data_IF_390612181698
#
_entry.id   IF_390612181698
#
_cell.length_a   1.000
_cell.length_b   1.000
_cell.length_c   1.000
_cell.angle_alpha   90.00
_cell.angle_beta   90.00
_cell.angle_gamma   90.00
#
_symmetry.space_group_name_H-M   'P 1'
#
loop_
_entity.id
_entity.type
_entity.pdbx_description
1 polymer ?
#
# COMPACT_ATOMS: atom_id res chain seq x y z
N UNK A 1 10.00 -7.25 11.49
CA UNK A 1 9.77 -6.27 12.34
C UNK A 1 8.36 -5.59 12.48
N UNK A 2 7.91 -5.83 13.55
CA UNK A 2 6.56 -4.59 13.82
C UNK A 2 6.94 -3.24 14.80
N UNK A 3 6.33 -2.04 14.55
CA UNK A 3 6.64 -0.95 15.84
C UNK A 3 5.26 -0.76 16.26
N UNK A 4 4.94 -0.64 17.22
CA UNK A 4 3.45 -0.68 17.82
C UNK A 4 3.74 0.57 18.91
N UNK A 5 2.80 1.28 18.86
CA UNK A 5 2.42 2.49 19.86
C UNK A 5 1.07 1.44 20.77
N UNK A 6 1.32 1.76 22.01
CA UNK A 6 0.59 1.33 22.85
C UNK A 6 0.17 1.91 24.18
N UNK A 7 -0.92 2.20 24.58
CA UNK A 7 -0.81 3.29 26.12
C UNK A 7 -1.83 2.43 26.68
N UNK A 8 -2.73 1.95 26.39
CA UNK A 8 -3.85 1.42 27.43
C UNK A 8 -4.14 -0.57 27.77
N UNK A 9 -2.80 -1.43 26.97
CA UNK A 9 -2.54 -2.66 27.92
C UNK A 9 -1.07 -3.07 27.22
N UNK A 10 -1.33 -3.97 28.23
CA UNK A 10 0.62 -4.73 28.55
C UNK A 10 0.28 -5.98 27.73
N UNK A 11 -0.53 -6.15 26.95
CA UNK A 11 -1.24 -7.82 26.39
C UNK A 11 0.58 -8.06 25.15
N UNK A 12 1.29 -7.13 24.83
CA UNK A 12 2.70 -7.26 24.06
C UNK A 12 3.28 -7.49 24.85
N UNK A 13 3.93 -7.24 26.33
CA UNK A 13 5.06 -7.14 26.46
C UNK A 13 5.95 -8.67 26.94
N UNK A 14 4.96 -9.87 26.89
CA UNK A 14 5.55 -10.96 26.52
C UNK A 14 6.07 -11.29 25.11
N UNK A 15 5.65 -11.24 24.52
CA UNK A 15 6.14 -11.44 22.69
C UNK A 15 7.01 -10.05 22.30
N UNK A 16 7.19 -8.91 22.93
CA UNK A 16 7.96 -7.85 22.25
C UNK A 16 9.15 -8.18 22.58
N UNK A 17 10.45 -8.04 21.68
CA UNK A 17 11.97 -7.72 21.85
C UNK A 17 12.18 -6.21 22.58
N UNK A 18 11.60 -5.09 22.03
CA UNK A 18 12.21 -3.94 22.48
C UNK A 18 11.03 -3.34 23.44
N UNK A 19 10.87 -2.49 24.51
CA UNK A 19 9.78 -1.73 24.83
C UNK A 19 10.70 -0.63 25.23
N UNK A 20 9.79 0.65 24.59
CA UNK A 20 10.14 1.81 24.98
C UNK A 20 8.94 2.58 25.53
N UNK A 21 9.00 3.38 26.35
CA UNK A 21 8.16 4.31 27.28
C UNK A 21 8.68 5.31 26.53
N UNK A 22 7.89 6.77 26.26
CA UNK A 22 7.72 7.93 26.42
C UNK A 22 7.48 8.40 27.21
N UNK A 23 7.95 9.07 28.26
CA UNK A 23 7.81 10.03 29.24
C UNK A 23 7.90 11.48 28.68
N UNK A 24 7.21 12.95 28.93
CA UNK A 24 7.57 13.74 28.85
C UNK A 24 8.62 13.90 27.31
N UNK A 25 8.03 13.02 26.33
CA UNK A 25 8.93 13.33 25.19
C UNK A 25 10.48 12.51 25.14
N UNK A 26 10.81 12.10 26.13
CA UNK A 26 11.79 11.59 26.20
C UNK A 26 11.74 9.68 26.20
N UNK A 27 12.10 9.44 25.11
CA UNK A 27 12.60 7.84 25.27
C UNK A 27 13.21 6.93 25.97
N UNK A 28 13.01 6.25 26.81
CA UNK A 28 13.41 5.27 28.05
C UNK A 28 13.25 3.83 27.46
N UNK A 29 14.10 3.15 27.15
CA UNK A 29 14.24 1.77 27.15
C UNK A 29 13.34 0.88 28.68
N UNK A 30 12.64 0.44 28.46
CA UNK A 30 11.78 -0.10 29.42
C UNK A 30 11.40 -1.88 29.43
N UNK A 31 12.25 -1.81 28.40
CA UNK A 31 12.15 -4.07 28.03
C UNK A 31 11.95 -4.81 30.08
N UNK A 32 13.23 -4.60 30.05
CA UNK A 32 13.13 -5.34 31.46
C UNK A 32 12.10 -5.05 32.20
N UNK A 33 11.62 -3.76 32.74
CA UNK A 33 10.57 -3.69 33.47
C UNK A 33 9.09 -4.21 33.01
N UNK A 34 9.05 -4.06 31.63
CA UNK A 34 7.67 -4.68 30.79
C UNK A 34 7.93 -6.19 31.00
N UNK A 35 8.73 -7.22 31.14
CA UNK A 35 9.21 -8.52 30.93
C UNK A 35 9.05 -8.95 32.16
N UNK A 36 9.17 -7.91 33.62
CA UNK A 36 8.75 -8.19 34.83
C UNK A 36 7.40 -8.24 35.25
N UNK A 37 6.70 -7.23 34.82
CA UNK A 37 5.30 -7.35 34.33
C UNK A 37 4.42 -8.75 33.78
N UNK A 38 5.20 -8.75 32.63
CA UNK A 38 4.29 -9.86 31.92
C UNK A 38 4.27 -11.34 32.58
N UNK A 39 5.85 -11.33 33.48
CA UNK A 39 6.33 -12.38 33.99
C UNK A 39 4.98 -12.56 35.43
N UNK A 40 4.69 -11.62 36.23
CA UNK A 40 4.09 -11.50 37.22
C UNK A 40 2.58 -11.89 36.87
N UNK A 41 2.29 -11.23 35.73
CA UNK A 41 0.48 -11.54 35.51
C UNK A 41 0.13 -11.92 34.10
N UNK A 42 0.73 -13.67 34.51
CA UNK A 42 0.89 -14.66 33.35
C UNK A 42 -0.50 -15.15 33.02
N UNK A 43 -1.17 -14.52 31.99
CA UNK A 43 -2.42 -14.95 31.19
C UNK A 43 -2.08 -16.07 30.59
N UNK A 44 -2.82 -17.11 31.04
CA UNK A 44 -3.27 -18.18 29.70
C UNK A 44 -3.75 -18.22 28.67
N UNK A 45 -2.84 -17.37 27.40
CA UNK A 45 -3.27 -16.82 26.45
C UNK A 45 -3.67 -18.38 25.28
N UNK A 46 -4.55 -18.69 25.04
CA UNK A 46 -4.69 -19.68 23.49
C UNK A 46 -3.81 -18.95 22.79
N UNK A 47 -3.13 -20.32 21.86
CA UNK A 47 -2.43 -19.65 20.28
C UNK A 47 -3.48 -19.69 19.66
N UNK A 48 -3.89 -18.61 19.67
CA UNK A 48 -4.86 -18.09 17.98
C UNK A 48 -4.38 -18.30 16.82
N UNK A 49 -2.65 -18.25 16.76
CA UNK A 49 -2.22 -18.10 15.57
C UNK A 49 -1.44 -19.50 14.96
N UNK A 50 -1.28 -19.75 13.51
CA UNK A 50 -0.57 -21.07 13.62
C UNK A 50 1.01 -20.98 13.40
N UNK A 51 1.83 -21.70 13.08
CA UNK A 51 2.94 -21.68 13.54
C UNK A 51 3.53 -21.10 12.31
N UNK A 52 3.29 -20.52 11.12
CA UNK A 52 3.41 -19.88 10.25
C UNK A 52 2.17 -19.30 9.21
N UNK A 53 2.91 -17.86 8.79
CA UNK A 53 1.81 -17.02 7.77
C UNK A 53 1.06 -17.83 6.46
N UNK A 54 1.92 -19.17 6.36
CA UNK A 54 1.88 -20.25 5.25
C UNK A 54 2.37 -19.30 3.94
N UNK A 55 1.62 -20.03 2.69
CA UNK A 55 1.85 -19.38 1.30
C UNK A 55 1.17 -18.49 0.90
N UNK A 56 2.01 -17.10 0.30
CA UNK A 56 1.09 -16.22 -0.16
C UNK A 56 0.38 -16.39 -1.33
N UNK A 57 -1.12 -16.35 -1.25
CA UNK A 57 -1.79 -16.72 -2.58
C UNK A 57 -1.70 -15.47 -3.58
N UNK A 58 -0.93 -16.12 -5.18
CA UNK A 58 -1.09 -14.81 -6.11
C UNK A 58 -2.65 -14.22 -6.80
N UNK A 59 -2.38 -13.15 -6.70
CA UNK A 59 -3.74 -12.62 -6.81
C UNK A 59 -3.51 -12.22 -8.66
N UNK A 60 -3.89 -12.76 -9.36
CA UNK A 60 -3.75 -11.80 -10.95
C UNK A 60 -5.14 -10.79 -11.31
N UNK A 61 -5.09 -9.70 -11.75
CA UNK A 61 -6.20 -8.88 -11.64
C UNK A 61 -6.87 -9.10 -12.80
N UNK A 62 -8.14 -9.35 -13.10
CA UNK A 62 -8.70 -8.87 -14.13
C UNK A 62 -8.64 -7.65 -15.09
N UNK A 63 -8.05 -7.59 -16.32
CA UNK A 63 -8.48 -6.62 -17.42
C UNK A 63 -9.88 -5.68 -17.38
N UNK A 64 -10.34 -6.78 -17.57
CA UNK A 64 -12.07 -5.76 -17.57
C UNK A 64 -12.45 -5.62 -15.55
N UNK A 65 -11.99 -5.57 -15.37
CA UNK A 65 -12.60 -5.16 -13.87
C UNK A 65 -11.30 -3.64 -13.20
N UNK A 66 -10.93 -3.33 -14.55
CA UNK A 66 -10.03 -2.05 -14.49
C UNK A 66 -10.04 -1.51 -15.38
N UNK A 67 -11.25 -0.27 -15.02
CA UNK A 67 -12.25 0.38 -16.37
C UNK A 67 -11.53 1.81 -16.22
N UNK A 68 -11.00 2.37 -16.85
CA UNK A 68 -10.31 3.95 -16.10
C UNK A 68 -11.16 5.25 -17.34
N UNK A 69 -12.08 4.60 -18.16
CA UNK A 69 -13.08 5.16 -19.22
C UNK A 69 -14.41 5.88 -17.76
N UNK A 70 -14.83 7.37 -18.65
CA UNK A 70 -16.25 7.94 -18.04
C UNK A 70 -16.82 8.84 -19.46
N UNK A 71 -18.19 8.38 -19.62
CA UNK A 71 -18.84 8.68 -20.48
C UNK A 71 -18.05 8.19 -21.79
N UNK A 72 -17.81 9.78 -22.39
CA UNK A 72 -17.22 9.46 -23.72
C UNK A 72 -15.80 9.70 -24.17
N UNK A 73 -15.02 9.30 -22.86
CA UNK A 73 -13.55 9.07 -22.38
C UNK A 73 -12.76 8.10 -22.24
N UNK A 74 -12.24 7.28 -23.07
CA UNK A 74 -11.68 5.98 -22.87
C UNK A 74 -10.77 5.83 -21.88
N UNK A 75 -10.16 7.17 -20.84
CA UNK A 75 -9.37 7.69 -20.11
C UNK A 75 -9.88 8.55 -19.22
N UNK A 76 -10.03 8.77 -18.25
CA UNK A 76 -10.54 9.91 -17.20
C UNK A 76 -10.09 9.41 -15.79
N UNK A 77 -8.70 9.80 -15.64
CA UNK A 77 -8.14 9.76 -14.56
C UNK A 77 -7.93 10.94 -14.08
N UNK A 78 -8.07 11.42 -12.39
CA UNK A 78 -7.72 12.80 -11.69
C UNK A 78 -8.01 12.26 -10.51
N UNK A 79 -6.51 13.33 -9.85
CA UNK A 79 -6.48 13.19 -8.66
C UNK A 79 -6.86 14.86 -7.36
N UNK A 80 -7.14 13.85 -5.97
CA UNK A 80 -7.58 14.95 -5.59
C UNK A 80 -6.48 15.03 -4.00
N UNK A 81 -5.50 15.80 -4.67
CA UNK A 81 -4.47 16.11 -2.97
C UNK A 81 -3.70 14.90 -3.20
N UNK A 82 -3.97 14.66 -1.84
CA UNK A 82 -3.29 13.20 -0.93
C UNK A 82 -4.83 12.15 -0.84
N UNK A 83 -5.60 12.76 -0.80
CA UNK A 83 -6.92 11.30 -0.65
C UNK A 83 -6.90 10.82 -1.40
N UNK A 84 -7.59 11.25 -2.57
CA UNK A 84 -8.15 10.14 -3.56
C UNK A 84 -7.82 10.39 -5.22
N UNK A 85 -7.87 9.05 -6.02
CA UNK A 85 -7.96 9.47 -7.53
C UNK A 85 -9.17 8.67 -8.10
N UNK A 86 -10.19 9.86 -8.78
CA UNK A 86 -11.01 9.11 -9.90
C UNK A 86 -10.29 8.55 -10.58
N UNK A 87 -10.87 7.55 -11.06
CA UNK A 87 -10.14 6.55 -12.06
C UNK A 87 -11.18 5.73 -13.04
N UNK A 88 -11.87 6.49 -13.61
CA UNK A 88 -12.81 6.39 -14.71
C UNK A 88 -14.31 7.03 -14.20
N UNK A 89 -15.35 5.60 -13.40
CA UNK A 89 -16.24 5.99 -12.58
C UNK A 89 -15.68 5.81 -11.43
N UNK A 90 -14.92 5.14 -11.28
CA UNK A 90 -14.90 5.04 -9.53
C UNK A 90 -13.75 5.78 -9.01
N UNK A 91 -13.88 6.14 -7.43
CA UNK A 91 -13.52 7.13 -6.58
C UNK A 91 -12.35 6.01 -5.69
N UNK A 92 -11.17 6.01 -5.70
CA UNK A 92 -10.41 5.23 -5.08
C UNK A 92 -9.63 6.41 -3.51
N UNK A 93 -10.02 5.88 -2.78
CA UNK A 93 -9.61 6.71 -1.15
C UNK A 93 -8.79 6.14 -1.10
N UNK A 94 -7.67 7.30 -0.48
CA UNK A 94 -6.37 7.13 -0.55
C UNK A 94 -5.81 7.76 1.27
N UNK A 95 -6.87 7.75 1.38
CA UNK A 95 -7.07 8.56 3.41
C UNK A 95 -6.04 7.98 3.96
N UNK A 96 -6.14 6.42 4.41
CA UNK A 96 -5.71 5.47 4.67
C UNK A 96 -3.88 5.22 4.49
N UNK A 97 -3.57 6.04 3.18
CA UNK A 97 -2.53 5.71 2.62
C UNK A 97 -1.20 6.78 3.17
N UNK A 98 -1.67 7.01 4.34
CA UNK A 98 -0.54 8.38 5.24
C UNK A 98 0.65 8.97 4.60
N UNK A 99 1.38 7.57 4.21
CA UNK A 99 2.93 8.05 3.93
C UNK A 99 3.07 8.48 2.24
N UNK A 100 1.78 8.95 1.66
CA UNK A 100 1.69 9.41 0.47
C UNK A 100 1.90 11.37 1.36
N UNK A 101 3.08 12.26 0.99
CA UNK A 101 3.44 13.37 1.15
C UNK A 101 3.31 14.67 0.03
N UNK A 102 3.21 14.08 -1.07
CA UNK A 102 3.03 14.99 -2.15
C UNK A 102 2.14 14.30 -3.26
N UNK A 103 1.35 15.43 -3.61
CA UNK A 103 0.11 15.11 -4.35
C UNK A 103 0.71 14.88 -5.73
N UNK A 104 2.42 15.21 -6.17
CA UNK A 104 2.65 14.85 -6.98
C UNK A 104 2.95 12.95 -7.43
N UNK A 105 2.87 12.35 -5.91
CA UNK A 105 2.64 11.21 -5.98
C UNK A 105 1.85 10.39 -6.31
N UNK A 106 0.50 11.06 -5.74
CA UNK A 106 -0.67 10.40 -6.22
C UNK A 106 -1.33 10.76 -7.87
N UNK A 107 -0.51 11.60 -8.41
CA UNK A 107 -0.68 11.62 -10.16
C UNK A 107 0.49 10.80 -10.83
N UNK A 108 1.36 10.30 -10.27
CA UNK A 108 2.35 9.53 -10.91
C UNK A 108 2.03 8.05 -10.58
N UNK A 109 1.18 7.76 -9.61
CA UNK A 109 0.38 6.70 -8.99
C UNK A 109 -0.55 6.23 -10.16
N UNK A 110 -1.38 7.45 -10.21
CA UNK A 110 -2.88 7.68 -11.38
C UNK A 110 -2.32 7.28 -12.56
N UNK A 111 -0.93 7.34 -13.20
CA UNK A 111 -0.72 7.47 -14.73
C UNK A 111 -0.40 6.17 -14.60
N UNK A 112 0.81 5.50 -13.71
CA UNK A 112 0.98 4.42 -13.40
C UNK A 112 0.34 2.95 -13.47
N UNK A 113 -1.33 3.79 -13.39
CA UNK A 113 -2.20 2.34 -13.19
C UNK A 113 -2.68 2.45 -14.84
N UNK A 114 -2.67 3.39 -15.53
CA UNK A 114 -3.57 3.58 -16.43
C UNK A 114 -2.31 2.77 -17.66
N UNK A 115 -1.14 2.93 -16.99
CA UNK A 115 0.45 2.51 -17.98
C UNK A 115 0.15 1.02 -17.32
N UNK A 116 0.10 0.90 -16.37
CA UNK A 116 0.34 -0.87 -16.08
C UNK A 116 -1.08 -1.72 -16.87
N UNK A 117 -2.27 -1.16 -16.35
CA UNK A 117 -3.30 -1.41 -16.97
C UNK A 117 -2.91 -2.24 -18.93
N UNK A 118 -2.61 -1.17 -19.46
CA UNK A 118 -2.17 -1.27 -20.96
C UNK A 118 -1.21 -2.41 -21.12
N UNK A 119 0.03 -2.36 -20.44
CA UNK A 119 1.09 -3.09 -20.41
C UNK A 119 1.07 -4.22 -20.32
N UNK A 120 0.74 -4.48 -18.98
CA UNK A 120 0.64 -5.69 -17.85
C UNK A 120 -0.40 -6.74 -17.60
N UNK A 121 -1.78 -6.03 -17.24
CA UNK A 121 -2.50 -6.53 -17.16
C UNK A 121 -3.17 -7.34 -17.95
N UNK A 122 -3.08 -8.70 -18.26
CA UNK A 122 -3.37 -9.41 -19.01
C UNK A 122 -4.67 -10.69 -18.19
N UNK A 123 -4.96 -10.69 -16.67
CA UNK A 123 -5.46 -11.62 -16.50
C UNK A 123 -4.96 -12.67 -15.81
N UNK A 124 -3.10 -13.01 -16.08
CA UNK A 124 -2.54 -13.91 -15.52
C UNK A 124 -1.54 -13.64 -14.66
N UNK A 125 -1.04 -12.54 -14.80
CA UNK A 125 0.37 -11.89 -13.98
C UNK A 125 -0.33 -11.53 -12.48
N UNK A 126 0.45 -12.31 -11.65
CA UNK A 126 0.61 -11.66 -10.40
C UNK A 126 0.40 -10.22 -10.32
N UNK A 127 -0.48 -9.62 -8.94
CA UNK A 127 -0.17 -8.00 -9.08
C UNK A 127 0.80 -7.41 -8.48
N UNK A 128 1.49 -8.16 -7.90
CA UNK A 128 3.25 -7.81 -7.64
C UNK A 128 3.86 -7.83 -8.34
N UNK A 129 4.02 -8.39 -9.85
CA UNK A 129 4.67 -8.82 -10.75
C UNK A 129 4.50 -7.66 -11.34
N UNK A 130 3.34 -7.23 -11.74
CA UNK A 130 2.97 -6.44 -12.19
C UNK A 130 3.55 -4.92 -11.76
N UNK A 131 3.24 -4.79 -10.54
CA UNK A 131 3.82 -3.43 -10.28
C UNK A 131 5.50 -3.56 -9.97
N UNK A 132 5.93 -4.47 -10.14
CA UNK A 132 7.32 -4.73 -9.95
C UNK A 132 8.00 -4.20 -11.61
N UNK A 133 7.30 -5.10 -12.63
CA UNK A 133 7.31 -4.07 -13.94
C UNK A 133 7.15 -2.92 -14.07
N UNK A 134 6.28 -2.14 -13.55
CA UNK A 134 6.32 -0.60 -13.68
C UNK A 134 7.06 0.03 -12.53
N UNK A 135 7.17 -0.52 -11.41
CA UNK A 135 8.55 -0.14 -11.15
C UNK A 135 10.45 -0.10 -11.67
N UNK A 136 10.26 -1.23 -12.53
CA UNK A 136 11.36 -1.58 -12.94
C UNK A 136 11.34 -0.24 -14.69
N UNK A 137 10.39 -0.59 -15.16
CA UNK A 137 10.52 0.62 -16.15
C UNK A 137 10.75 1.91 -16.06
N UNK A 138 9.94 2.14 -14.76
CA UNK A 138 10.59 3.70 -14.19
C UNK A 138 11.97 3.89 -13.64
N UNK A 139 12.47 2.77 -12.74
CA UNK A 139 14.03 3.11 -12.87
C UNK A 139 14.94 3.20 -13.90
N UNK A 140 14.52 2.48 -15.25
CA UNK A 140 15.47 2.29 -16.32
C UNK A 140 15.39 3.39 -17.13
N UNK A 141 13.82 3.81 -17.22
CA UNK A 141 13.61 4.95 -18.30
C UNK A 141 12.87 6.02 -17.72
N UNK A 142 13.07 6.64 -16.48
CA UNK A 142 12.79 7.46 -15.64
C UNK A 142 11.16 7.81 -15.62
N UNK A 143 11.01 8.29 -14.45
CA UNK A 143 9.43 8.17 -13.79
C UNK A 143 8.31 8.73 -14.99
N UNK A 144 8.75 9.42 -16.04
CA UNK A 144 7.95 10.11 -17.33
C UNK A 144 7.25 8.90 -18.20
N UNK A 145 7.90 7.60 -17.74
CA UNK A 145 7.76 6.70 -19.17
C UNK A 145 5.89 5.66 -18.45
N UNK A 146 5.58 6.51 -17.45
CA UNK A 146 4.04 6.15 -17.08
C UNK A 146 3.39 7.37 -17.45
N UNK A 147 3.83 8.04 -18.13
CA UNK A 147 3.14 9.53 -18.77
C UNK A 147 2.97 9.33 -20.10
N UNK A 148 1.90 9.82 -20.73
CA UNK A 148 1.31 9.56 -21.91
C UNK A 148 1.76 10.70 -22.42
N UNK A 149 2.78 11.86 -22.23
CA UNK A 149 3.30 12.69 -22.71
C UNK A 149 2.12 13.79 -23.33
N UNK A 150 0.76 13.93 -23.43
CA UNK A 150 -0.34 14.61 -24.27
C UNK A 150 0.25 15.88 -23.59
N UNK A 151 0.47 16.22 -22.69
CA UNK A 151 0.62 17.61 -21.88
C UNK A 151 2.19 17.40 -20.94
N UNK A 152 2.69 18.39 -21.02
CA UNK A 152 3.99 19.02 -20.08
C UNK A 152 4.02 18.25 -18.77
N UNK A 153 4.31 17.49 -18.55
CA UNK A 153 3.97 16.40 -17.11
C UNK A 153 5.28 17.08 -16.31
N UNK A 154 5.43 18.40 -15.36
CA UNK A 154 6.49 18.93 -14.29
C UNK A 154 6.03 18.51 -13.14
N UNK A 155 5.11 17.44 -13.17
CA UNK A 155 4.26 17.69 -11.80
C UNK A 155 4.34 16.29 -10.74
N UNK A 156 5.09 14.82 -11.57
CA UNK A 156 5.03 13.44 -11.12
C UNK A 156 6.49 13.81 -10.14
N UNK A 157 6.19 12.87 -8.92
CA UNK A 157 7.54 12.46 -7.69
C UNK A 157 7.10 11.23 -7.58
N UNK A 158 8.45 10.83 -7.45
CA UNK A 158 8.20 9.31 -7.54
C UNK A 158 7.56 9.00 -6.43
N UNK A 159 7.32 7.16 -6.50
CA UNK A 159 6.09 6.93 -5.19
C UNK A 159 6.98 5.26 -4.86
N UNK A 160 6.54 4.54 -3.95
CA UNK A 160 6.87 3.37 -3.89
C UNK A 160 6.08 2.16 -4.44
N UNK A 161 6.43 1.22 -4.48
CA UNK A 161 5.55 -0.23 -4.71
C UNK A 161 4.06 0.03 -4.27
N UNK A 162 4.44 0.24 -2.55
CA UNK A 162 3.72 0.03 -1.95
C UNK A 162 2.63 0.85 -1.98
N UNK A 163 2.58 2.23 -2.61
CA UNK A 163 1.57 3.25 -2.24
C UNK A 163 0.44 2.97 -3.65
N UNK A 164 0.98 2.30 -4.84
CA UNK A 164 0.69 1.59 -6.14
C UNK A 164 0.02 0.82 -6.00
N UNK A 165 0.46 -0.32 -4.95
CA UNK A 165 -0.22 -1.13 -4.40
C UNK A 165 -1.85 -1.00 -4.00
N UNK A 166 -1.19 -0.65 -2.81
CA UNK A 166 -2.44 0.05 -1.78
C UNK A 166 -3.37 1.33 -2.75
N UNK A 167 -3.20 1.77 -4.26
CA UNK A 167 -4.44 2.32 -5.13
C UNK A 167 -5.06 1.07 -5.50
N UNK A 168 -4.58 0.30 -6.33
CA UNK A 168 -4.92 -0.97 -6.95
C UNK A 168 -6.13 -1.83 -6.10
N UNK A 169 -5.47 -2.07 -4.85
CA UNK A 169 -6.39 -2.91 -3.76
C UNK A 169 -7.47 -1.98 -3.32
N UNK A 170 -7.38 -1.07 -3.38
CA UNK A 170 -8.83 0.35 -2.88
C UNK A 170 -9.40 0.60 -3.79
N UNK A 171 -9.35 0.22 -5.57
CA UNK A 171 -10.41 0.39 -6.50
C UNK A 171 -11.27 -0.95 -6.58
N UNK A 172 -12.64 -0.38 -5.77
CA UNK A 172 -13.91 -0.77 -5.45
C UNK A 172 -14.21 -2.01 -6.68
N UNK A 173 -14.34 -2.09 -7.95
CA UNK A 173 -14.57 -2.54 -8.88
C UNK A 173 -13.45 -3.74 -9.22
N UNK A 174 -12.00 -3.66 -9.26
CA UNK A 174 -10.91 -4.70 -9.25
C UNK A 174 -11.61 -6.26 -8.67
N UNK A 175 -11.04 -7.34 -9.59
CA UNK A 175 -11.70 -8.61 -9.48
C UNK A 175 -10.14 -9.34 -9.77
N UNK A 176 -9.65 -10.39 -9.06
CA UNK A 176 -8.86 -10.94 -9.04
C UNK A 176 -9.04 -12.17 -9.16
N UNK A 177 -8.37 -13.59 -9.87
CA UNK A 177 -7.94 -14.64 -9.92
C UNK A 177 -7.14 -15.09 -8.69
N UNK A 178 -7.54 -15.80 -7.98
CA UNK A 178 -6.39 -16.44 -6.77
C UNK A 178 -5.66 -17.88 -7.59
N UNK A 179 -4.68 -18.20 -7.70
CA UNK A 179 -4.08 -19.57 -7.97
C UNK A 179 -3.40 -20.01 -7.11
#
# INVERSE_FOLDING_TARGET
STILVIGGSGDYFEVADRVIALDSYVPQEVTAAAQAIAAANRQQRDAEGGQSFGQLTPRAPLPNSLDPSKGRRDVNVKTRGLSAIQFGEDNIDLGAVAQLVNSSQTRAIADAMVYGLAKYVDGKRPLTDIINSIMADIAEQGLTVVSDFRYPVGDLAYFRPFELGAALNRLRTLRVITR
#
